data_IF_463787269196
#
_entry.id   IF_463787269196
#
_cell.length_a   1.000
_cell.length_b   1.000
_cell.length_c   1.000
_cell.angle_alpha   90.00
_cell.angle_beta   90.00
_cell.angle_gamma   90.00
#
_symmetry.space_group_name_H-M   'P 1'
#
loop_
_entity.id
_entity.type
_entity.pdbx_description
1 polymer ?
#
# COMPACT_ATOMS: atom_id res chain seq x y z
N UNK A 1 -5.96 25.29 29.15
CA UNK A 1 -4.87 25.78 28.42
C UNK A 1 -3.76 25.19 28.03
N UNK A 2 -3.41 24.30 27.52
CA UNK A 2 -1.82 23.76 27.38
C UNK A 2 -2.13 22.72 25.77
N UNK A 3 -1.80 23.68 25.07
CA UNK A 3 -2.41 23.06 23.36
C UNK A 3 -1.13 23.79 22.28
N UNK A 4 -0.71 24.44 22.94
CA UNK A 4 0.15 25.02 21.64
C UNK A 4 1.25 25.08 21.53
N UNK A 5 2.31 24.22 22.20
CA UNK A 5 3.01 23.70 21.75
C UNK A 5 3.71 22.38 21.23
N UNK A 6 2.82 21.11 21.69
CA UNK A 6 2.83 20.40 20.90
C UNK A 6 1.58 19.79 19.84
N UNK A 7 1.16 20.54 19.56
CA UNK A 7 0.18 21.14 17.75
C UNK A 7 1.44 21.63 16.96
N UNK A 8 2.34 22.55 17.48
CA UNK A 8 3.37 23.30 16.98
C UNK A 8 4.31 22.39 16.04
N UNK A 9 4.89 21.20 17.37
CA UNK A 9 5.73 20.70 16.95
C UNK A 9 5.38 19.27 16.72
N UNK A 10 4.16 19.04 16.26
CA UNK A 10 3.67 17.96 15.46
C UNK A 10 3.45 18.28 14.21
N UNK A 11 3.23 19.69 13.89
CA UNK A 11 2.78 20.33 12.56
C UNK A 11 4.19 20.40 11.93
N UNK A 12 5.07 20.36 12.77
CA UNK A 12 6.81 20.43 12.15
C UNK A 12 7.28 19.31 11.46
N UNK A 13 6.81 18.03 12.61
CA UNK A 13 7.24 17.07 12.38
C UNK A 13 6.38 16.38 10.70
N UNK A 14 5.33 16.99 10.83
CA UNK A 14 4.69 16.13 9.37
C UNK A 14 5.07 16.87 8.23
N UNK A 15 5.23 18.36 8.47
CA UNK A 15 6.08 19.43 7.53
C UNK A 15 7.47 18.76 7.11
N UNK A 16 8.54 17.86 7.82
CA UNK A 16 9.55 17.42 7.55
C UNK A 16 9.25 16.25 7.05
N UNK A 17 8.36 15.36 7.95
CA UNK A 17 7.77 14.15 6.72
C UNK A 17 7.50 14.61 5.40
N UNK A 18 7.01 15.20 5.00
CA UNK A 18 6.33 15.88 3.86
C UNK A 18 7.92 16.13 3.07
N UNK A 19 8.36 16.96 2.79
CA UNK A 19 9.69 17.47 2.38
C UNK A 19 10.34 15.64 1.91
N UNK A 20 10.75 15.14 3.07
CA UNK A 20 11.22 13.61 2.44
C UNK A 20 10.21 13.09 1.69
N UNK A 21 9.03 12.87 2.09
CA UNK A 21 7.93 11.93 0.61
C UNK A 21 7.82 12.73 -0.14
N UNK A 22 8.29 13.77 -0.62
CA UNK A 22 8.21 14.75 -1.72
C UNK A 22 9.50 14.03 -2.57
N UNK A 23 10.72 14.07 -1.61
CA UNK A 23 11.93 13.79 -2.21
C UNK A 23 11.74 11.64 -3.05
N UNK A 24 11.01 11.00 -1.73
CA UNK A 24 11.48 9.69 -2.59
C UNK A 24 10.18 9.77 -3.67
N UNK A 25 9.08 10.37 -4.05
CA UNK A 25 8.66 10.30 -4.86
C UNK A 25 8.92 10.68 -6.02
N UNK A 26 10.04 11.99 -6.28
CA UNK A 26 10.95 12.40 -7.26
C UNK A 26 12.05 11.75 -7.93
N UNK A 27 12.13 10.49 -6.58
CA UNK A 27 12.89 9.23 -6.79
C UNK A 27 12.08 8.16 -7.56
N UNK A 28 11.20 7.56 -7.33
CA UNK A 28 10.34 6.91 -8.27
C UNK A 28 9.71 7.40 -9.28
N UNK A 29 9.53 8.99 -9.47
CA UNK A 29 8.94 9.84 -11.04
C UNK A 29 10.31 9.16 -11.82
N UNK A 30 11.67 9.42 -11.30
CA UNK A 30 12.95 9.64 -11.87
C UNK A 30 12.95 8.37 -12.57
N UNK A 31 13.03 6.71 -11.58
CA UNK A 31 13.06 5.19 -12.39
C UNK A 31 11.99 4.91 -12.98
N UNK A 32 10.59 5.90 -13.05
CA UNK A 32 9.47 5.17 -13.56
C UNK A 32 8.87 4.47 -12.89
N UNK A 33 9.27 3.86 -11.90
CA UNK A 33 8.55 3.35 -11.02
C UNK A 33 7.76 4.03 -10.31
N UNK A 34 6.24 3.16 -10.44
CA UNK A 34 4.87 3.20 -9.03
C UNK A 34 5.47 3.12 -7.74
N UNK A 35 4.74 3.59 -6.56
CA UNK A 35 5.22 3.01 -5.58
C UNK A 35 3.19 3.34 -4.57
N UNK A 36 3.45 1.51 -4.51
CA UNK A 36 2.09 1.57 -3.82
C UNK A 36 2.32 1.20 -2.03
N UNK A 37 1.68 2.11 -1.58
CA UNK A 37 1.66 1.98 0.50
C UNK A 37 0.65 1.51 0.62
N UNK A 38 1.21 0.12 1.19
CA UNK A 38 -0.05 -0.76 1.82
C UNK A 38 -0.36 -0.75 3.15
N UNK A 39 -1.58 -0.34 3.36
CA UNK A 39 -1.85 0.24 4.89
C UNK A 39 -3.17 -0.62 5.55
N UNK A 40 -3.02 -1.12 6.81
CA UNK A 40 -4.29 -1.88 7.22
C UNK A 40 -3.97 -1.95 8.48
N UNK A 41 -5.08 -2.08 9.81
CA UNK A 41 -4.89 -3.15 10.74
C UNK A 41 -4.06 -4.34 10.75
N UNK A 42 -3.16 -4.80 11.60
CA UNK A 42 -2.73 -5.87 12.10
C UNK A 42 -3.87 -7.34 11.85
N UNK A 43 -3.34 -8.27 10.74
CA UNK A 43 -3.97 -9.33 10.58
C UNK A 43 -5.15 -9.03 9.28
N UNK A 44 -5.03 -7.82 8.76
CA UNK A 44 -6.28 -7.76 7.33
C UNK A 44 -6.11 -8.35 6.39
N UNK A 45 -4.63 -8.84 6.30
CA UNK A 45 -4.13 -9.94 4.81
C UNK A 45 -3.16 -9.35 4.23
N UNK A 46 -2.35 -8.09 4.49
CA UNK A 46 -1.89 -7.44 3.55
C UNK A 46 -0.69 -8.58 2.42
N UNK A 47 0.20 -9.03 3.95
CA UNK A 47 1.36 -10.20 3.10
C UNK A 47 0.59 -11.35 2.24
N UNK A 48 -0.41 -11.45 2.43
CA UNK A 48 -1.27 -12.57 1.72
C UNK A 48 -1.90 -11.65 0.61
N UNK A 49 -1.78 -11.20 0.24
CA UNK A 49 -2.15 -9.96 -0.79
C UNK A 49 -0.82 -9.97 -1.71
N UNK A 50 0.08 -9.29 -0.90
CA UNK A 50 1.34 -9.52 -1.90
C UNK A 50 1.51 -10.37 -2.17
N UNK A 51 1.67 -11.82 -1.40
CA UNK A 51 2.00 -13.19 -1.62
C UNK A 51 1.04 -13.94 -3.22
N UNK A 52 0.16 -13.23 -3.37
CA UNK A 52 -1.05 -13.70 -4.81
C UNK A 52 -0.61 -12.63 -5.43
N UNK A 53 -0.31 -11.15 -5.26
CA UNK A 53 0.21 -10.43 -6.47
C UNK A 53 1.16 -10.52 -6.50
N UNK A 54 2.67 -11.11 -6.14
CA UNK A 54 3.66 -11.36 -6.41
C UNK A 54 3.49 -12.41 -7.53
N UNK A 55 2.69 -13.84 -6.86
CA UNK A 55 2.28 -15.03 -7.72
C UNK A 55 2.22 -15.04 -8.97
N UNK A 56 1.00 -13.88 -9.36
CA UNK A 56 0.51 -13.35 -10.59
C UNK A 56 1.01 -12.34 -11.35
N UNK A 57 1.83 -11.36 -11.00
CA UNK A 57 2.72 -10.38 -11.49
C UNK A 57 3.84 -10.19 -12.34
N UNK A 58 4.36 -10.90 -11.37
CA UNK A 58 6.59 -11.06 -11.53
C UNK A 58 6.86 -11.72 -12.84
N UNK A 59 5.94 -12.31 -13.80
CA UNK A 59 6.01 -12.92 -14.99
C UNK A 59 6.05 -11.37 -15.85
N UNK A 60 5.30 -10.93 -15.37
CA UNK A 60 4.79 -9.71 -16.10
C UNK A 60 5.11 -7.86 -15.92
N UNK A 61 5.74 -7.72 -14.76
CA UNK A 61 6.44 -6.44 -14.14
C UNK A 61 7.67 -7.07 -13.20
N UNK A 62 8.31 -6.10 -13.44
CA UNK A 62 9.41 -5.86 -12.54
C UNK A 62 8.89 -5.30 -11.01
N UNK A 63 8.91 -6.30 -9.99
CA UNK A 63 8.05 -5.72 -8.92
C UNK A 63 9.35 -5.74 -7.60
N UNK A 64 9.55 -4.90 -6.54
CA UNK A 64 10.78 -4.72 -5.12
C UNK A 64 9.14 -4.57 -4.37
N UNK A 65 9.66 -5.39 -3.08
CA UNK A 65 9.15 -4.71 -2.03
C UNK A 65 9.52 -4.32 -0.87
N UNK A 66 9.01 -3.39 -0.14
CA UNK A 66 9.44 -2.91 0.71
C UNK A 66 8.70 -3.05 2.15
N UNK A 67 9.18 -3.64 3.05
CA UNK A 67 8.35 -4.42 4.21
C UNK A 67 8.75 -3.57 5.50
N UNK A 68 7.55 -2.96 6.34
CA UNK A 68 7.60 -2.39 7.20
C UNK A 68 6.99 -3.40 8.57
N UNK A 69 7.81 -3.63 9.00
CA UNK A 69 7.40 -4.66 10.53
C UNK A 69 7.95 -4.09 11.99
N UNK A 70 7.49 -4.14 13.22
CA UNK A 70 8.70 -3.68 14.33
C UNK A 70 9.59 -4.27 14.71
N UNK A 71 9.57 -5.70 14.49
CA UNK A 71 10.43 -6.43 14.96
C UNK A 71 11.14 -7.89 14.13
N UNK A 72 10.26 -8.24 13.42
CA UNK A 72 10.50 -9.42 12.88
C UNK A 72 10.54 -9.19 11.43
N UNK A 73 11.05 -10.59 10.73
CA UNK A 73 11.15 -10.46 9.26
C UNK A 73 10.27 -11.66 8.70
N UNK A 74 9.18 -12.14 9.35
CA UNK A 74 8.42 -13.11 8.83
C UNK A 74 7.65 -12.85 7.67
N UNK A 75 7.18 -11.62 7.52
CA UNK A 75 6.31 -11.35 6.19
C UNK A 75 7.30 -11.24 4.56
N UNK A 76 8.84 -10.41 5.16
CA UNK A 76 10.04 -10.64 4.32
C UNK A 76 10.22 -11.72 3.99
N UNK A 77 10.64 -12.80 4.62
CA UNK A 77 11.04 -13.89 4.92
C UNK A 77 9.94 -14.24 3.57
N UNK A 78 8.36 -15.01 3.92
CA UNK A 78 7.91 -14.96 2.69
C UNK A 78 7.89 -14.42 1.52
N UNK A 79 7.67 -12.98 1.57
CA UNK A 79 7.77 -12.69 0.14
C UNK A 79 9.04 -13.08 -0.85
N UNK A 80 10.25 -13.08 -0.22
CA UNK A 80 11.41 -13.61 -0.85
C UNK A 80 11.56 -14.75 -1.72
N UNK A 81 10.35 -15.92 -0.85
CA UNK A 81 10.37 -17.01 -2.17
C UNK A 81 9.44 -16.68 -3.52
N UNK A 82 9.11 -15.69 -3.96
CA UNK A 82 8.54 -15.14 -4.70
C UNK A 82 9.56 -14.71 -5.62
N UNK A 83 11.02 -14.70 -5.34
CA UNK A 83 12.16 -14.30 -5.94
C UNK A 83 12.00 -13.18 -6.62
N UNK A 84 11.39 -12.36 -5.55
CA UNK A 84 11.92 -10.44 -5.67
C UNK A 84 12.48 -10.07 -4.92
N UNK A 85 13.32 -8.79 -4.71
CA UNK A 85 13.72 -8.19 -3.95
C UNK A 85 13.29 -7.75 -2.78
N UNK A 86 13.22 -7.91 -1.63
CA UNK A 86 12.29 -7.44 -0.65
C UNK A 86 13.65 -6.90 0.64
N UNK A 87 12.82 -5.56 0.57
CA UNK A 87 13.76 -4.77 1.78
C UNK A 87 13.45 -4.45 2.83
N UNK A 88 13.76 -4.83 3.81
CA UNK A 88 12.90 -5.48 5.25
C UNK A 88 13.54 -4.25 6.07
N UNK A 89 12.23 -3.52 6.68
CA UNK A 89 12.64 -2.15 7.39
C UNK A 89 12.07 -2.57 9.16
N UNK A 90 12.81 -2.64 9.59
CA UNK A 90 12.60 -3.13 11.00
C UNK A 90 12.09 -1.22 11.68
N UNK A 91 11.20 -1.25 12.54
CA UNK A 91 10.35 0.14 12.54
C UNK A 91 10.89 0.04 13.83
N UNK A 92 11.27 -0.89 14.82
CA UNK A 92 11.52 -0.76 16.19
C UNK A 92 10.54 -0.23 16.71
N UNK A 93 9.92 0.84 17.13
CA UNK A 93 8.90 1.07 18.44
C UNK A 93 8.04 1.82 17.27
N UNK A 94 8.33 2.49 16.08
CA UNK A 94 7.40 3.29 15.22
C UNK A 94 5.79 2.23 15.09
N UNK A 95 4.99 3.03 14.94
CA UNK A 95 3.79 2.41 14.30
C UNK A 95 3.21 2.58 12.99
N UNK A 96 4.15 3.25 12.23
CA UNK A 96 4.04 3.39 10.74
C UNK A 96 5.86 3.09 10.14
N UNK A 97 5.67 3.34 9.04
CA UNK A 97 6.61 3.76 7.90
C UNK A 97 6.75 5.44 7.77
N UNK A 98 7.84 5.99 7.77
CA UNK A 98 7.40 7.34 7.53
C UNK A 98 9.04 7.34 6.33
N UNK A 99 9.01 8.65 5.65
CA UNK A 99 9.60 9.35 4.54
C UNK A 99 11.13 9.44 4.57
N UNK A 100 11.67 9.34 6.15
CA UNK A 100 12.81 8.88 6.11
C UNK A 100 12.93 7.14 6.42
N UNK A 101 12.65 6.62 6.64
CA UNK A 101 12.68 4.62 6.77
C UNK A 101 12.56 4.44 5.41
N UNK A 102 11.55 4.94 4.38
CA UNK A 102 11.50 3.74 3.36
C UNK A 102 12.56 4.96 2.02
N UNK A 103 13.11 6.21 2.37
CA UNK A 103 14.21 6.54 1.61
C UNK A 103 15.51 5.71 2.08
N UNK A 104 15.71 5.34 3.61
CA UNK A 104 16.81 4.28 4.04
C UNK A 104 16.43 3.18 3.17
N UNK A 105 15.76 2.45 2.74
CA UNK A 105 15.01 1.06 2.49
C UNK A 105 15.51 1.73 0.42
N UNK A 106 15.44 2.54 -0.13
CA UNK A 106 15.46 3.22 -1.50
C UNK A 106 17.66 3.36 -1.54
N UNK A 107 17.83 3.89 -0.73
CA UNK A 107 19.32 3.69 -0.60
C UNK A 107 20.20 2.53 -0.13
N UNK A 108 19.35 1.34 0.00
CA UNK A 108 19.75 -0.01 -0.12
C UNK A 108 19.10 -0.89 -1.43
N UNK A 109 18.13 -0.50 -2.06
CA UNK A 109 17.52 -0.75 -3.64
C UNK A 109 18.71 -0.25 -4.31
N UNK A 110 18.90 1.00 -4.17
CA UNK A 110 20.33 1.65 -5.06
C UNK A 110 21.52 0.40 -5.06
N UNK A 111 22.07 -0.10 -3.80
CA UNK A 111 23.38 -0.22 -3.68
C UNK A 111 23.48 -1.60 -4.24
N UNK A 112 22.29 -2.18 -3.92
CA UNK A 112 21.98 -4.06 -4.54
C UNK A 112 21.67 -4.10 -6.24
N UNK A 113 20.63 -2.71 -6.56
CA UNK A 113 19.89 -3.42 -7.68
C UNK A 113 20.09 -1.82 -8.56
N UNK A 114 19.81 -1.76 -10.02
CA UNK A 114 19.55 -1.13 -10.60
C UNK A 114 18.12 -0.42 -10.34
N UNK A 115 17.48 0.75 -9.93
CA UNK A 115 15.79 0.73 -9.50
C UNK A 115 15.19 1.01 -10.90
N UNK A 116 16.07 1.54 -12.46
CA UNK A 116 14.94 1.81 -13.26
C UNK A 116 14.80 0.35 -13.77
N UNK A 117 14.79 -0.52 -13.18
CA UNK A 117 14.93 -2.01 -13.75
C UNK A 117 13.73 -2.56 -13.84
N UNK A 118 13.27 -2.17 -12.15
CA UNK A 118 11.83 -2.07 -11.40
C UNK A 118 10.72 -1.39 -12.75
N UNK A 119 9.43 -1.61 -12.65
CA UNK A 119 8.42 -0.96 -12.76
C UNK A 119 7.12 -1.01 -11.60
N UNK A 120 7.33 -1.21 -10.01
CA UNK A 120 6.32 -1.10 -9.10
C UNK A 120 7.16 -1.49 -7.93
N UNK A 121 7.01 -0.40 -6.82
CA UNK A 121 7.40 -0.97 -5.67
C UNK A 121 6.29 -1.18 -4.52
N UNK A 122 5.90 -1.93 -4.08
CA UNK A 122 4.83 -2.35 -2.54
C UNK A 122 5.50 -2.35 -1.48
N UNK A 123 4.92 -1.13 -0.68
CA UNK A 123 5.26 -0.99 0.55
C UNK A 123 4.74 -1.44 1.48
N UNK A 124 4.30 -2.29 2.22
CA UNK A 124 3.88 -3.00 3.28
C UNK A 124 4.30 -2.39 4.63
N UNK A 125 2.98 -1.42 4.79
CA UNK A 125 3.65 -0.56 6.08
C UNK A 125 3.06 -1.16 7.55
N UNK A 126 3.51 -0.90 8.46
CA UNK A 126 2.86 -1.10 10.01
C UNK A 126 1.49 -1.74 9.82
N UNK A 127 1.10 -2.64 10.44
CA UNK A 127 -0.56 -2.73 10.62
C UNK A 127 -0.75 -2.01 11.82
N UNK A 128 -1.67 -1.09 10.99
CA UNK A 128 -2.37 0.15 12.06
C UNK A 128 -3.22 1.09 11.16
N UNK A 129 -4.08 1.52 11.66
CA UNK A 129 -5.53 2.55 10.75
C UNK A 129 -5.27 4.11 11.19
N UNK A 130 -4.12 4.41 12.01
CA UNK A 130 -4.08 5.28 12.66
C UNK A 130 -2.85 6.11 12.16
N UNK A 131 -1.77 5.79 12.54
CA UNK A 131 -0.87 6.36 12.58
C UNK A 131 -0.41 6.31 10.81
N UNK A 132 -0.27 5.14 9.96
CA UNK A 132 0.24 5.30 8.19
C UNK A 132 -0.72 6.19 7.68
N UNK A 133 -1.84 6.42 8.29
CA UNK A 133 -2.66 7.40 7.38
C UNK A 133 -2.38 8.59 7.14
N UNK A 134 -1.23 9.16 8.48
CA UNK A 134 -0.66 10.77 8.56
C UNK A 134 0.59 11.00 8.09
N UNK A 135 1.19 10.02 7.54
CA UNK A 135 2.44 9.91 7.14
C UNK A 135 2.66 9.57 5.74
N UNK A 136 3.10 10.23 4.84
CA UNK A 136 3.09 10.31 3.21
C UNK A 136 4.98 9.73 3.29
N UNK A 137 5.00 8.46 2.49
CA UNK A 137 6.26 7.99 2.13
C UNK A 137 6.79 8.32 0.87
N UNK A 138 5.79 8.76 0.06
CA UNK A 138 6.36 9.40 -1.53
C UNK A 138 5.52 8.48 -2.50
N UNK A 139 4.89 7.47 -2.07
CA UNK A 139 3.54 7.09 -2.81
C UNK A 139 2.76 7.39 -3.55
N UNK A 140 2.49 6.80 -5.01
CA UNK A 140 1.90 7.01 -6.09
C UNK A 140 0.60 7.41 -5.65
N UNK A 141 0.30 6.04 -4.61
CA UNK A 141 -1.41 5.69 -4.44
C UNK A 141 -1.47 4.95 -3.21
N UNK A 142 -2.33 5.32 -2.30
CA UNK A 142 -2.43 4.77 -1.02
C UNK A 142 -3.41 3.61 -1.28
N UNK A 143 -3.10 2.29 -0.71
CA UNK A 143 -3.96 1.09 -0.59
C UNK A 143 -4.07 0.62 0.43
N UNK A 144 -5.47 0.76 1.00
CA UNK A 144 -6.34 0.53 2.38
C UNK A 144 -7.07 -0.87 2.37
N UNK A 145 -6.70 -1.96 3.26
CA UNK A 145 -7.37 -3.03 3.57
C UNK A 145 -8.35 -2.77 4.96
N UNK A 146 -9.33 -3.54 4.57
CA UNK A 146 -10.07 -3.23 5.82
C UNK A 146 -11.22 -5.17 5.28
N UNK A 147 -10.38 -6.21 6.53
CA UNK A 147 -11.18 -7.22 6.36
C UNK A 147 -12.46 -7.04 7.10
N UNK A 148 -13.21 -7.97 6.61
CA UNK A 148 -14.74 -8.08 7.17
C UNK A 148 -15.00 -8.95 8.49
N UNK A 149 -13.80 -9.35 9.01
CA UNK A 149 -13.95 -9.85 10.65
C UNK A 149 -13.49 -8.31 11.23
N UNK A 150 -13.29 -7.23 10.90
CA UNK A 150 -13.11 -6.09 11.63
C UNK A 150 -14.55 -5.32 12.23
N UNK A 151 -15.30 -6.01 10.72
CA UNK A 151 -16.65 -4.69 11.53
C UNK A 151 -16.96 -3.37 10.65
N UNK A 152 -18.17 -3.25 10.39
CA UNK A 152 -18.32 -2.61 9.13
C UNK A 152 -18.44 -0.67 9.57
N UNK A 153 -18.48 -0.83 10.80
CA UNK A 153 -18.04 0.74 11.32
C UNK A 153 -16.49 0.94 11.44
N UNK A 154 -15.64 0.25 11.43
CA UNK A 154 -14.56 1.25 10.78
C UNK A 154 -14.12 1.89 10.13
N UNK A 155 -14.84 2.39 8.92
CA UNK A 155 -14.97 3.31 7.89
C UNK A 155 -15.08 4.27 9.12
N UNK A 156 -16.08 4.42 9.63
CA UNK A 156 -16.65 5.89 10.43
C UNK A 156 -15.40 6.42 11.68
N UNK A 157 -15.35 5.06 12.17
CA UNK A 157 -14.29 5.02 13.19
C UNK A 157 -12.68 5.73 13.12
N UNK A 158 -11.75 5.34 11.87
CA UNK A 158 -10.68 5.73 11.33
C UNK A 158 -10.78 6.14 9.85
N UNK A 159 -11.61 7.36 10.40
CA UNK A 159 -11.68 8.35 9.12
C UNK A 159 -10.74 8.63 7.98
N UNK A 160 -9.82 9.19 8.26
CA UNK A 160 -8.52 9.76 7.96
C UNK A 160 -7.84 8.26 6.93
N UNK A 161 -7.37 7.44 7.26
CA UNK A 161 -7.71 5.92 6.67
C UNK A 161 -8.28 5.39 5.23
N UNK A 162 -9.71 5.95 5.60
CA UNK A 162 -10.49 5.51 4.37
C UNK A 162 -10.54 6.82 2.99
N UNK A 163 -10.72 7.98 4.13
CA UNK A 163 -10.56 9.72 3.19
C UNK A 163 -9.28 9.51 2.29
N UNK A 164 -7.90 9.31 2.27
CA UNK A 164 -6.89 9.12 1.79
C UNK A 164 -6.94 8.13 0.73
N UNK A 165 -7.32 7.18 0.85
CA UNK A 165 -7.38 5.85 0.24
C UNK A 165 -7.82 5.66 -1.02
N UNK A 166 -7.05 5.80 -2.24
CA UNK A 166 -6.95 5.93 -3.78
C UNK A 166 -7.70 4.07 -3.82
N UNK A 167 -7.67 3.24 -3.18
CA UNK A 167 -8.28 2.16 -3.28
C UNK A 167 -8.42 1.38 -2.06
N UNK A 168 -9.73 1.05 -1.88
CA UNK A 168 -10.13 0.05 -0.56
C UNK A 168 -10.09 -1.45 -1.32
N UNK A 169 -9.40 -2.11 -0.42
CA UNK A 169 -9.56 -3.88 -0.56
C UNK A 169 -10.82 -4.29 0.43
N UNK A 170 -11.18 -4.53 0.28
CA UNK A 170 -12.80 -5.60 1.38
C UNK A 170 -11.83 -7.13 1.45
N UNK A 171 -11.21 -7.38 2.62
CA UNK A 171 -10.62 -8.65 2.66
C UNK A 171 -11.27 -9.92 3.49
N UNK A 172 -11.25 -10.97 2.86
CA UNK A 172 -11.38 -11.89 3.33
C UNK A 172 -13.00 -12.61 3.51
N UNK A 173 -13.15 -11.85 2.22
CA UNK A 173 -15.06 -11.86 1.80
C UNK A 173 -15.37 -13.66 1.80
N UNK A 174 -14.50 -14.53 1.59
CA UNK A 174 -14.65 -15.92 2.01
C UNK A 174 -14.97 -16.11 3.03
N UNK A 175 -14.98 -15.29 4.61
CA UNK A 175 -15.78 -14.84 5.75
C UNK A 175 -17.13 -14.61 5.97
N UNK A 176 -17.40 -13.98 4.86
CA UNK A 176 -18.55 -13.14 4.61
C UNK A 176 -19.81 -14.24 5.14
N UNK A 177 -19.97 -15.24 4.56
CA UNK A 177 -21.20 -16.32 4.93
C UNK A 177 -20.95 -16.53 6.68
N UNK A 178 -20.16 -16.81 7.43
CA UNK A 178 -19.94 -16.99 8.53
C UNK A 178 -20.03 -15.81 9.63
N UNK A 179 -20.46 -14.63 8.89
CA UNK A 179 -20.31 -13.67 9.90
C UNK A 179 -21.62 -12.90 9.60
N UNK A 180 -21.64 -11.80 10.43
CA UNK A 180 -23.16 -10.83 10.50
C UNK A 180 -22.50 -9.55 10.17
N UNK A 181 -21.48 -9.74 9.05
CA UNK A 181 -21.65 -8.53 8.14
C UNK A 181 -21.87 -8.26 7.04
N UNK A 182 -22.53 -7.24 6.46
CA UNK A 182 -22.93 -6.24 5.32
C UNK A 182 -21.19 -5.65 4.31
N UNK A 183 -21.37 -6.34 3.34
CA UNK A 183 -19.88 -6.01 2.51
C UNK A 183 -20.57 -4.49 2.26
N UNK A 184 -22.12 -4.64 1.36
CA UNK A 184 -22.19 -2.86 0.75
C UNK A 184 -22.21 -1.96 2.32
N UNK A 185 -22.68 -2.42 3.36
CA UNK A 185 -22.26 -1.28 4.21
C UNK A 185 -21.44 -0.42 4.41
N UNK A 186 -20.20 -1.19 4.28
CA UNK A 186 -18.91 -1.27 4.62
C UNK A 186 -18.72 -0.34 3.46
N UNK A 187 -19.17 -0.54 2.11
CA UNK A 187 -18.83 0.26 1.04
C UNK A 187 -18.76 1.47 1.10
N UNK A 188 -20.50 1.63 1.56
CA UNK A 188 -21.74 2.96 1.85
C UNK A 188 -20.54 3.57 2.87
N UNK A 189 -19.93 3.60 3.81
CA UNK A 189 -19.95 4.15 5.14
C UNK A 189 -18.41 4.23 4.11
N UNK A 190 -17.44 4.00 3.65
CA UNK A 190 -16.78 4.77 2.95
C UNK A 190 -16.79 5.46 1.89
N UNK A 191 -17.72 5.25 0.94
CA UNK A 191 -18.39 6.35 0.48
C UNK A 191 -18.55 7.74 0.61
N UNK A 192 -19.21 7.54 2.07
CA UNK A 192 -19.73 8.63 2.61
C UNK A 192 -18.50 9.84 2.74
N UNK A 193 -17.56 9.38 3.19
CA UNK A 193 -16.15 10.31 3.46
C UNK A 193 -15.07 10.45 2.04
N UNK A 194 -15.49 9.26 1.11
CA UNK A 194 -14.55 9.28 0.15
C UNK A 194 -15.52 8.69 -1.32
N UNK A 195 -15.84 9.37 -1.54
CA UNK A 195 -16.75 9.22 -2.73
C UNK A 195 -15.99 8.80 -4.14
N UNK A 196 -14.80 9.21 -4.25
CA UNK A 196 -14.11 8.54 -5.80
C UNK A 196 -13.34 7.17 -5.43
N UNK A 197 -13.25 6.59 -3.78
CA UNK A 197 -12.08 5.21 -3.50
C UNK A 197 -12.69 4.48 -4.52
N UNK A 198 -11.82 3.30 -5.16
CA UNK A 198 -11.88 1.99 -5.83
C UNK A 198 -11.92 1.40 -4.53
N UNK A 199 -13.62 0.58 -4.72
CA UNK A 199 -13.68 -0.52 -3.74
C UNK A 199 -13.07 -1.51 -4.05
N UNK A 200 -12.78 -3.06 -3.96
CA UNK A 200 -12.69 -3.69 -4.51
C UNK A 200 -12.89 -4.96 -3.19
N UNK A 201 -13.66 -6.23 -3.31
CA UNK A 201 -14.13 -6.82 -2.55
C UNK A 201 -13.23 -8.32 -2.32
N UNK A 202 -12.10 -9.20 -2.01
CA UNK A 202 -10.96 -9.48 -2.29
C UNK A 202 -10.84 -10.69 -1.01
N UNK A 203 -10.57 -12.33 -1.35
CA UNK A 203 -10.25 -13.20 -0.82
C UNK A 203 -9.02 -13.29 -1.41
N UNK A 204 -7.45 -13.48 -0.55
CA UNK A 204 -6.43 -14.03 -1.06
C UNK A 204 -7.19 -15.73 -0.79
N UNK A 205 -7.69 -16.86 0.03
CA UNK A 205 -8.02 -17.55 0.10
C UNK A 205 -8.73 -18.22 -0.88
N UNK A 206 -9.57 -17.96 -1.75
CA UNK A 206 -10.58 -18.51 -2.38
C UNK A 206 -9.91 -17.80 -4.24
N UNK A 207 -9.30 -16.74 -4.36
CA UNK A 207 -8.79 -16.05 -5.51
C UNK A 207 -9.68 -14.97 -6.06
N UNK A 208 -11.59 -14.78 -5.06
CA UNK A 208 -12.41 -14.13 -5.85
C UNK A 208 -11.62 -12.23 -5.57
N UNK A 209 -12.22 -11.64 -6.83
CA UNK A 209 -11.50 -10.39 -6.90
C UNK A 209 -10.34 -10.03 -6.92
N UNK A 210 -9.13 -11.04 -6.77
CA UNK A 210 -7.79 -10.33 -7.12
C UNK A 210 -7.63 -10.39 -8.71
N UNK A 211 -8.21 -10.82 -9.39
CA UNK A 211 -7.65 -10.24 -11.10
C UNK A 211 -8.18 -8.31 -11.03
N UNK A 212 -9.21 -8.29 -10.61
CA UNK A 212 -9.84 -7.20 -10.31
C UNK A 212 -9.10 -6.22 -9.69
N UNK A 213 -8.35 -6.57 -8.40
CA UNK A 213 -7.17 -5.85 -7.87
C UNK A 213 -5.73 -6.01 -8.95
N UNK A 214 -5.83 -7.25 -9.82
CA UNK A 214 -4.61 -6.73 -10.89
C UNK A 214 -4.36 -6.40 -11.76
N UNK A 215 -6.11 -6.13 -12.23
CA UNK A 215 -6.11 -4.90 -13.34
C UNK A 215 -6.05 -3.55 -12.66
N UNK A 216 -6.31 -3.52 -11.72
CA UNK A 216 -6.06 -2.22 -11.18
C UNK A 216 -4.58 -1.31 -11.00
N UNK A 217 -3.50 -2.25 -10.21
CA UNK A 217 -2.42 -2.32 -10.64
C UNK A 217 -2.22 -1.92 -11.72
N UNK A 218 -2.28 -2.91 -12.62
CA UNK A 218 -2.03 -2.53 -14.00
C UNK A 218 -2.41 -0.72 -15.03
N UNK A 219 -3.75 -0.58 -14.32
CA UNK A 219 -3.86 0.73 -14.80
C UNK A 219 -3.40 1.87 -13.86
N UNK A 220 -2.71 1.66 -12.83
CA UNK A 220 -1.61 2.81 -12.03
C UNK A 220 -0.41 2.56 -12.77
N UNK A 221 0.18 1.81 -13.08
CA UNK A 221 1.06 1.65 -13.93
C UNK A 221 1.07 2.23 -15.65
N UNK A 222 -0.05 2.25 -16.24
CA UNK A 222 -0.28 2.75 -17.52
C UNK A 222 -0.57 4.66 -17.42
N UNK A 223 -0.43 4.71 -16.47
CA UNK A 223 -0.53 6.20 -15.78
C UNK A 223 0.78 7.12 -16.12
N UNK A 224 2.17 5.95 -16.02
CA UNK A 224 3.28 6.60 -16.29
C UNK A 224 3.57 6.28 -17.87
N UNK A 225 3.76 8.04 -18.59
CA UNK A 225 4.46 7.98 -19.85
C UNK A 225 5.46 6.71 -19.94
N UNK A 226 6.57 6.73 -18.89
CA UNK A 226 7.87 6.27 -19.02
C UNK A 226 7.55 4.46 -19.03
N UNK A 227 6.67 4.02 -18.44
CA UNK A 227 5.91 2.60 -18.22
C UNK A 227 5.29 2.21 -19.60
N UNK A 228 4.66 2.86 -20.77
CA UNK A 228 4.45 3.10 -21.69
C UNK A 228 5.24 2.44 -22.69
N UNK A 229 6.28 3.33 -22.61
CA UNK A 229 7.38 3.63 -23.39
C UNK A 229 8.43 1.83 -23.44
N UNK A 230 8.40 1.34 -22.05
CA UNK A 230 9.16 -0.02 -21.62
C UNK A 230 8.54 -0.69 -22.17
N UNK A 231 7.04 -0.91 -21.66
CA UNK A 231 6.38 -1.76 -22.01
C UNK A 231 4.92 -1.89 -23.52
N UNK A 232 5.55 -1.65 -24.51
CA UNK A 232 4.60 -1.37 -26.15
C UNK A 232 3.49 -2.15 -25.80
N UNK A 233 3.77 -3.61 -25.46
CA UNK A 233 2.42 -4.60 -25.48
C UNK A 233 1.40 -4.06 -24.72
N UNK A 234 1.07 -3.46 -23.76
CA UNK A 234 0.49 -3.18 -22.76
C UNK A 234 -1.09 -1.72 -23.52
N UNK A 235 -0.68 -1.38 -24.40
CA UNK A 235 -1.08 -0.19 -25.25
C UNK A 235 -2.53 -1.39 -25.83
N UNK A 236 -2.45 -2.23 -25.44
CA UNK A 236 -3.97 -3.21 -26.75
C UNK A 236 -4.79 -3.57 -25.64
N UNK A 237 -5.14 -2.95 -24.43
CA UNK A 237 -5.83 -3.29 -23.38
C UNK A 237 -6.37 -3.20 -22.52
N UNK A 238 -6.43 -1.53 -23.46
CA UNK A 238 -7.43 0.02 -23.00
C UNK A 238 -8.53 0.08 -23.75
N UNK A 239 -8.48 -1.03 -24.74
CA UNK A 239 -10.34 -0.98 -25.81
C UNK A 239 -11.27 -2.09 -25.59
#
# INVERSE_FOLDING_TARGET
MHQTFDAALGINLLHANQDGADHNREHFDEWGMICLNVMSSPGAGKTALLEKTLAALTDELKIVVIEGDMTTRLDAERLEQYGVPVIAINTGRSCHLDSKMVAGGLHQLVADYDPTEFDLVLVENVGNLVCPAEFEIGEHAKVALLSVTEGEDKPLKYPIMFQEADCLLITKTDLAPYLEVDVDRIAANVRQMNPNVTIIPVSAKTGEGLDVWFNWIRLQLLGLPQFRVKHKFFDSVSA
#
